data_IF_070993725572
#
_entry.id   IF_070993725572
#
_cell.length_a   1.000
_cell.length_b   1.000
_cell.length_c   1.000
_cell.angle_alpha   90.00
_cell.angle_beta   90.00
_cell.angle_gamma   90.00
#
_symmetry.space_group_name_H-M   'P 1'
#
loop_
_entity.id
_entity.type
_entity.pdbx_description
1 polymer ?
#
# COMPACT_ATOMS: atom_id res chain seq x y z
N UNK A 1 13.41 43.08 9.30
CA UNK A 1 13.66 41.60 9.54
C UNK A 1 13.20 40.70 9.06
N UNK A 2 13.27 40.19 7.30
CA UNK A 2 12.83 39.04 6.66
C UNK A 2 13.30 38.61 5.51
N UNK A 3 14.23 37.64 5.88
CA UNK A 3 14.96 36.93 5.19
C UNK A 3 15.07 35.45 5.09
N UNK A 4 13.58 34.85 5.63
CA UNK A 4 13.53 33.46 6.11
C UNK A 4 12.75 32.54 5.13
N UNK A 5 12.27 33.55 4.22
CA UNK A 5 11.18 32.56 3.82
C UNK A 5 11.41 31.78 2.50
N UNK A 6 12.78 32.18 2.16
CA UNK A 6 12.79 31.69 0.48
C UNK A 6 14.00 30.29 0.48
N UNK A 7 14.68 30.36 1.85
CA UNK A 7 15.65 29.27 2.19
C UNK A 7 14.85 27.65 2.28
N UNK A 8 13.36 27.86 2.91
CA UNK A 8 12.43 26.53 2.68
C UNK A 8 12.00 26.04 1.99
N UNK A 9 11.31 26.85 0.97
CA UNK A 9 10.94 26.54 0.18
C UNK A 9 11.94 25.49 -1.54
N UNK A 10 13.50 25.77 -0.89
CA UNK A 10 14.31 25.23 -1.58
C UNK A 10 14.91 24.23 -1.42
N UNK A 11 14.51 23.77 0.41
CA UNK A 11 15.17 22.86 0.69
C UNK A 11 13.77 21.92 0.72
N UNK A 12 12.66 22.30 0.65
CA UNK A 12 11.37 21.59 0.24
C UNK A 12 11.72 20.60 -1.08
N UNK A 13 12.22 21.49 -1.99
CA UNK A 13 12.43 21.21 -3.35
C UNK A 13 13.43 20.50 -3.71
N UNK A 14 14.47 20.02 -2.90
CA UNK A 14 15.63 19.18 -2.62
C UNK A 14 15.22 17.61 -2.31
N UNK A 15 14.51 17.54 -1.32
CA UNK A 15 14.18 16.76 -0.67
C UNK A 15 12.56 15.92 -1.60
N UNK A 16 12.03 16.43 -2.63
CA UNK A 16 11.21 16.32 -3.38
C UNK A 16 12.28 15.10 -4.21
N UNK A 17 13.07 15.94 -4.86
CA UNK A 17 14.30 15.28 -6.17
C UNK A 17 14.70 13.98 -5.62
N UNK A 18 14.98 13.64 -4.40
CA UNK A 18 15.50 12.33 -3.93
C UNK A 18 14.71 11.21 -4.01
N UNK A 19 13.49 11.26 -4.21
CA UNK A 19 12.54 9.57 -3.62
C UNK A 19 12.48 9.44 -5.79
N UNK A 20 13.11 9.40 -6.18
CA UNK A 20 13.05 9.46 -8.13
C UNK A 20 13.14 8.75 -8.24
N UNK A 21 14.57 7.41 -7.78
CA UNK A 21 15.75 6.62 -7.93
C UNK A 21 15.17 5.05 -6.87
N UNK A 22 14.53 4.37 -7.36
CA UNK A 22 14.17 3.12 -7.01
C UNK A 22 14.00 2.26 -8.36
N UNK A 23 13.58 2.44 -9.27
CA UNK A 23 12.61 1.40 -10.38
C UNK A 23 14.17 0.79 -11.52
N UNK A 24 15.25 1.45 -11.61
CA UNK A 24 16.49 1.18 -12.39
C UNK A 24 17.03 -0.07 -12.46
N UNK A 25 16.98 -0.98 -11.16
CA UNK A 25 17.87 -1.96 -11.57
C UNK A 25 17.54 -3.60 -12.71
N UNK A 26 15.94 -3.72 -12.33
CA UNK A 26 15.56 -4.66 -13.46
C UNK A 26 15.51 -4.75 -14.32
N UNK A 27 14.85 -2.85 -15.13
CA UNK A 27 14.77 -2.33 -16.34
C UNK A 27 16.09 -1.72 -17.09
N UNK A 28 17.11 -1.97 -16.07
CA UNK A 28 18.52 -1.77 -16.81
C UNK A 28 19.16 -2.72 -17.05
N UNK A 29 18.82 -3.88 -16.44
CA UNK A 29 19.24 -5.35 -16.80
C UNK A 29 18.81 -5.77 -18.25
N UNK A 30 17.66 -5.83 -18.37
CA UNK A 30 16.93 -6.16 -19.69
C UNK A 30 17.33 -5.35 -20.74
N UNK A 31 17.04 -4.09 -20.39
CA UNK A 31 17.78 -2.72 -21.36
C UNK A 31 19.35 -3.08 -22.27
N UNK A 32 20.31 -3.63 -20.80
CA UNK A 32 21.37 -4.11 -21.68
C UNK A 32 21.50 -5.61 -22.27
N UNK A 33 20.53 -6.38 -22.16
CA UNK A 33 20.23 -7.72 -23.03
C UNK A 33 19.46 -7.57 -24.26
N UNK A 34 19.09 -6.28 -24.26
CA UNK A 34 18.10 -6.01 -25.58
C UNK A 34 19.45 -5.24 -26.41
N UNK A 35 20.22 -4.43 -25.87
CA UNK A 35 21.00 -3.52 -26.60
C UNK A 35 22.09 -5.16 -27.29
N UNK A 36 22.38 -5.32 -26.35
CA UNK A 36 23.71 -6.57 -26.99
C UNK A 36 22.91 -7.52 -27.99
N UNK A 37 21.64 -7.78 -28.05
CA UNK A 37 21.01 -8.67 -29.09
C UNK A 37 21.20 -7.52 -30.48
N UNK A 38 20.76 -6.25 -30.24
CA UNK A 38 20.82 -5.16 -31.31
C UNK A 38 22.28 -5.68 -31.89
N UNK A 39 23.60 -5.43 -31.15
CA UNK A 39 24.84 -5.44 -31.99
C UNK A 39 24.82 -6.84 -32.39
N UNK A 40 24.12 -7.95 -31.79
CA UNK A 40 24.27 -9.09 -32.44
C UNK A 40 23.61 -9.09 -34.04
N UNK A 41 22.50 -8.48 -34.14
CA UNK A 41 21.58 -8.61 -35.37
C UNK A 41 22.50 -7.63 -36.22
N UNK A 42 23.50 -6.64 -35.72
CA UNK A 42 23.99 -5.80 -36.56
C UNK A 42 25.27 -6.78 -37.61
N UNK A 43 25.75 -7.47 -35.72
CA UNK A 43 26.77 -8.43 -36.97
C UNK A 43 26.45 -9.32 -38.01
N UNK A 44 25.44 -10.11 -37.65
CA UNK A 44 24.66 -11.67 -38.14
C UNK A 44 24.54 -10.62 -39.89
N UNK A 45 23.73 -8.93 -39.97
CA UNK A 45 23.30 -8.45 -41.41
C UNK A 45 24.69 -7.95 -41.56
N UNK A 46 25.80 -7.80 -41.39
CA UNK A 46 26.87 -7.92 -41.80
C UNK A 46 27.58 -8.63 -42.34
N UNK A 47 27.20 -10.24 -41.61
CA UNK A 47 28.10 -11.34 -42.02
C UNK A 47 26.89 -11.93 -43.34
N UNK A 48 25.90 -11.54 -43.56
CA UNK A 48 24.91 -12.05 -44.40
C UNK A 48 25.05 -11.58 -45.31
N UNK A 49 25.31 -10.12 -45.65
CA UNK A 49 25.80 -9.42 -46.63
C UNK A 49 27.14 -9.59 -47.96
N UNK A 50 28.05 -11.13 -46.72
CA UNK A 50 28.90 -10.98 -47.16
C UNK A 50 29.60 -12.46 -48.19
N UNK A 51 29.74 -12.01 -49.38
CA UNK A 51 30.28 -13.38 -50.30
C UNK A 51 32.17 -13.23 -50.65
N UNK A 52 32.11 -13.86 -49.96
CA UNK A 52 33.57 -14.38 -50.15
C UNK A 52 33.89 -15.09 -51.10
N UNK A 53 33.53 -15.62 -51.92
CA UNK A 53 33.77 -16.92 -53.10
C UNK A 53 34.04 -16.13 -54.29
N UNK A 54 35.23 -16.67 -54.74
CA UNK A 54 36.09 -16.16 -56.21
C UNK A 54 35.18 -15.96 -57.02
N UNK A 55 33.83 -16.84 -57.48
CA UNK A 55 32.55 -15.92 -57.92
C UNK A 55 31.53 -15.20 -57.64
N UNK A 56 31.43 -14.65 -56.42
CA UNK A 56 30.66 -13.43 -55.71
C UNK A 56 29.63 -14.13 -55.23
N UNK A 57 29.87 -15.63 -55.13
CA UNK A 57 28.93 -16.64 -54.29
C UNK A 57 29.33 -17.10 -52.84
N UNK A 58 28.11 -17.04 -52.13
CA UNK A 58 28.25 -17.81 -50.91
C UNK A 58 29.07 -18.59 -50.22
N UNK A 59 30.31 -18.47 -49.39
CA UNK A 59 31.02 -19.91 -49.09
C UNK A 59 30.04 -20.57 -48.20
N UNK A 60 30.60 -21.93 -47.98
CA UNK A 60 30.49 -22.76 -46.67
C UNK A 60 30.74 -22.08 -45.39
N UNK A 61 32.13 -21.42 -45.43
CA UNK A 61 32.64 -20.67 -44.56
C UNK A 61 31.81 -19.53 -44.21
N UNK A 62 31.04 -18.39 -45.30
CA UNK A 62 30.23 -17.25 -44.97
C UNK A 62 28.73 -17.53 -43.66
N UNK A 63 28.29 -18.59 -44.95
CA UNK A 63 27.05 -19.61 -44.15
C UNK A 63 27.11 -20.03 -42.91
N UNK A 64 28.47 -20.47 -42.07
CA UNK A 64 28.82 -20.89 -41.41
C UNK A 64 28.63 -19.68 -40.47
N UNK A 65 29.33 -18.75 -40.31
CA UNK A 65 29.59 -17.97 -39.88
C UNK A 65 28.40 -17.04 -39.61
N UNK A 66 27.12 -16.60 -40.37
CA UNK A 66 25.72 -16.45 -40.14
C UNK A 66 25.36 -17.48 -39.27
N UNK A 67 25.53 -18.52 -39.46
CA UNK A 67 24.25 -19.24 -38.39
C UNK A 67 25.02 -19.36 -37.29
N UNK A 68 26.59 -19.04 -36.94
CA UNK A 68 26.73 -18.94 -35.40
C UNK A 68 26.53 -17.34 -34.92
N UNK A 69 25.89 -16.64 -35.47
CA UNK A 69 25.64 -15.08 -35.37
C UNK A 69 24.25 -15.65 -34.41
N UNK A 70 23.23 -16.47 -35.88
CA UNK A 70 21.89 -16.72 -35.60
C UNK A 70 22.17 -17.09 -33.99
N UNK A 71 22.77 -18.18 -33.84
CA UNK A 71 22.69 -19.17 -32.65
C UNK A 71 23.01 -18.22 -31.21
N UNK A 72 23.84 -17.28 -31.60
CA UNK A 72 24.31 -16.19 -30.40
C UNK A 72 23.27 -15.25 -30.22
N UNK A 73 22.38 -15.00 -31.33
CA UNK A 73 21.00 -13.98 -31.25
C UNK A 73 19.87 -14.93 -30.42
N UNK A 74 19.73 -16.23 -30.75
CA UNK A 74 18.78 -16.73 -30.16
C UNK A 74 19.37 -17.00 -28.82
N UNK A 75 20.28 -17.28 -28.37
CA UNK A 75 20.63 -17.56 -26.93
C UNK A 75 20.45 -16.23 -25.58
N UNK A 76 20.74 -15.18 -26.73
CA UNK A 76 20.22 -13.52 -25.94
C UNK A 76 19.08 -13.20 -26.02
N UNK A 77 18.30 -13.96 -26.94
CA UNK A 77 16.34 -14.00 -26.49
C UNK A 77 16.23 -15.09 -26.11
N UNK A 78 16.68 -16.16 -25.43
CA UNK A 78 16.09 -16.52 -24.08
C UNK A 78 16.21 -16.23 -23.13
N UNK A 79 17.75 -15.61 -22.77
CA UNK A 79 17.74 -14.75 -22.06
C UNK A 79 17.05 -13.36 -21.78
N UNK A 80 16.87 -12.56 -22.91
CA UNK A 80 15.37 -12.17 -22.49
C UNK A 80 14.43 -12.10 -22.03
N UNK A 81 13.78 -13.36 -22.59
CA UNK A 81 12.55 -14.20 -22.30
C UNK A 81 12.70 -14.52 -20.58
N UNK A 82 13.81 -15.14 -20.08
CA UNK A 82 14.06 -15.79 -18.94
C UNK A 82 13.38 -13.90 -17.82
N UNK A 83 14.66 -12.42 -18.26
CA UNK A 83 14.38 -12.26 -17.89
C UNK A 83 12.69 -11.30 -17.16
N UNK A 84 12.36 -10.96 -18.66
CA UNK A 84 11.01 -10.74 -18.60
C UNK A 84 10.11 -11.69 -17.77
N UNK A 85 10.20 -12.42 -17.73
CA UNK A 85 9.39 -13.63 -16.71
C UNK A 85 9.48 -13.53 -15.27
N UNK A 86 10.96 -13.53 -14.98
CA UNK A 86 10.99 -12.86 -13.59
C UNK A 86 10.32 -11.55 -13.19
N UNK A 87 10.51 -10.71 -14.05
CA UNK A 87 9.95 -9.09 -13.79
C UNK A 87 8.63 -9.53 -13.40
N UNK A 88 7.50 -10.31 -14.32
CA UNK A 88 6.34 -10.25 -14.03
C UNK A 88 6.01 -11.27 -13.06
N UNK A 89 6.38 -12.54 -12.56
CA UNK A 89 7.11 -12.80 -11.53
C UNK A 89 6.75 -12.17 -9.87
N UNK A 90 7.77 -11.30 -10.27
CA UNK A 90 7.77 -10.29 -9.28
C UNK A 90 6.57 -9.45 -9.21
N UNK A 91 6.15 -8.97 -10.13
CA UNK A 91 4.90 -7.94 -10.10
C UNK A 91 3.40 -8.82 -9.56
N UNK A 92 3.71 -10.02 -10.06
CA UNK A 92 2.62 -10.87 -9.59
C UNK A 92 2.52 -11.12 -8.22
N UNK A 93 4.18 -11.17 -7.36
CA UNK A 93 4.40 -11.82 -5.95
C UNK A 93 3.58 -10.75 -5.35
N UNK A 94 4.57 -9.30 -5.97
CA UNK A 94 4.01 -7.90 -4.75
C UNK A 94 2.90 -7.40 -4.93
N UNK A 95 2.08 -7.72 -6.65
CA UNK A 95 0.14 -7.34 -5.84
C UNK A 95 0.04 -8.45 -5.26
N UNK A 96 0.04 -9.78 -5.69
CA UNK A 96 -0.45 -10.55 -4.39
C UNK A 96 -0.58 -10.47 -3.05
N UNK A 97 0.70 -9.79 -2.69
CA UNK A 97 1.59 -9.37 -0.82
C UNK A 97 0.28 -8.18 -0.63
N UNK A 98 0.58 -7.44 -1.50
CA UNK A 98 0.12 -6.11 -1.06
C UNK A 98 -1.78 -6.48 -0.93
N UNK A 99 -2.49 -7.40 -1.89
CA UNK A 99 -3.84 -7.53 -1.67
C UNK A 99 -4.09 -8.19 -0.55
N UNK A 100 -2.93 -9.18 -0.55
CA UNK A 100 -3.51 -9.79 1.42
C UNK A 100 -3.16 -8.63 2.35
N UNK A 101 -1.91 -7.86 2.49
CA UNK A 101 -1.73 -6.86 3.41
C UNK A 101 -3.17 -6.01 3.55
N UNK A 102 -3.94 -5.37 2.51
CA UNK A 102 -5.03 -4.57 2.38
C UNK A 102 -6.10 -5.36 2.95
N UNK A 103 -6.22 -6.88 3.20
CA UNK A 103 -7.66 -7.86 3.61
C UNK A 103 -7.22 -7.98 4.52
N UNK A 104 -6.07 -7.72 5.50
CA UNK A 104 -5.56 -7.85 6.52
C UNK A 104 -5.98 -6.76 7.31
N UNK A 105 -5.19 -5.33 7.03
CA UNK A 105 -5.74 -4.16 7.36
C UNK A 105 -6.79 -3.85 7.46
N UNK A 106 -7.74 -4.33 6.36
CA UNK A 106 -9.48 -4.31 6.40
C UNK A 106 -10.04 -4.77 7.62
N UNK A 107 -9.39 -6.19 7.90
CA UNK A 107 -10.45 -6.86 8.50
C UNK A 107 -9.54 -6.64 10.45
N UNK A 108 -9.12 -6.17 10.44
CA UNK A 108 -8.19 -5.61 11.46
C UNK A 108 -8.96 -4.14 12.19
N UNK A 109 -9.17 -3.16 10.69
CA UNK A 109 -9.93 -2.00 10.96
C UNK A 109 -11.88 -2.25 11.35
N UNK A 110 -12.14 -3.11 10.58
CA UNK A 110 -13.53 -3.72 11.02
C UNK A 110 -13.58 -4.35 12.71
N UNK A 111 -12.37 -5.01 12.81
CA UNK A 111 -12.66 -5.78 14.45
C UNK A 111 -12.13 -4.72 15.67
N UNK A 112 -11.52 -3.07 15.13
CA UNK A 112 -11.63 -2.07 15.99
C UNK A 112 -12.89 -1.73 16.06
N UNK A 113 -13.37 -1.49 14.74
CA UNK A 113 -14.39 -0.53 14.66
C UNK A 113 -15.46 -1.12 15.53
N UNK A 114 -15.88 -2.76 15.71
CA UNK A 114 -16.60 -3.47 15.96
C UNK A 114 -16.43 -3.13 17.86
N UNK A 115 -15.11 -3.37 18.19
CA UNK A 115 -14.63 -3.03 19.73
C UNK A 115 -14.98 -1.46 19.93
N UNK A 116 -14.50 -0.70 19.05
CA UNK A 116 -14.81 0.78 19.50
C UNK A 116 -16.41 1.47 19.83
N UNK A 117 -17.50 0.27 18.53
CA UNK A 117 -19.24 0.23 18.81
C UNK A 117 -19.49 -0.26 20.11
N UNK A 118 -18.67 -1.72 20.65
CA UNK A 118 -19.54 -2.11 21.73
C UNK A 118 -18.91 -1.19 23.03
N UNK A 119 -17.41 -0.54 23.02
CA UNK A 119 -16.87 0.26 24.31
C UNK A 119 -18.16 1.12 24.48
N UNK A 120 -18.72 1.74 23.05
CA UNK A 120 -19.33 3.14 23.65
C UNK A 120 -21.07 2.13 23.39
N UNK A 121 -21.61 1.48 23.60
CA UNK A 121 -22.61 1.28 24.05
C UNK A 121 -22.49 0.66 25.56
N UNK A 122 -21.50 0.20 25.87
CA UNK A 122 -21.12 0.06 27.17
C UNK A 122 -21.22 1.33 27.96
N UNK A 123 -20.63 2.01 27.66
CA UNK A 123 -19.88 3.59 28.25
C UNK A 123 -21.63 4.20 28.22
N UNK A 124 -22.46 4.29 26.79
CA UNK A 124 -24.18 4.62 26.90
C UNK A 124 -24.72 3.79 28.03
N UNK A 125 -24.82 2.62 27.98
CA UNK A 125 -25.59 1.60 29.38
C UNK A 125 -25.34 2.36 30.66
N UNK A 126 -23.96 2.37 30.90
CA UNK A 126 -23.22 3.04 32.08
C UNK A 126 -23.83 4.61 32.56
N UNK A 127 -23.77 5.11 31.60
CA UNK A 127 -24.58 6.39 31.34
C UNK A 127 -25.83 6.74 31.87
N UNK A 128 -26.67 5.97 31.33
CA UNK A 128 -28.48 5.28 31.04
C UNK A 128 -28.08 5.29 32.84
N UNK A 129 -27.64 4.24 33.15
CA UNK A 129 -27.83 2.92 34.73
C UNK A 129 -27.66 4.88 35.87
N UNK A 130 -26.54 5.52 35.73
CA UNK A 130 -26.16 6.51 36.29
C UNK A 130 -27.36 7.28 36.68
N UNK A 131 -27.84 7.88 35.15
CA UNK A 131 -28.93 8.67 35.56
C UNK A 131 -30.18 8.22 36.15
N UNK A 132 -30.23 6.57 36.05
CA UNK A 132 -32.04 6.07 36.25
C UNK A 132 -31.38 6.50 37.83
N UNK A 133 -30.34 6.05 38.02
CA UNK A 133 -30.06 6.17 39.92
C UNK A 133 -29.92 7.28 40.74
N UNK A 134 -29.39 8.12 39.82
CA UNK A 134 -29.93 9.80 40.84
C UNK A 134 -31.24 10.09 40.03
N UNK A 135 -31.78 9.67 39.00
CA UNK A 135 -33.86 10.01 38.91
C UNK A 135 -34.04 9.21 39.96
N UNK A 136 -33.80 8.03 40.61
CA UNK A 136 -34.56 7.52 41.55
C UNK A 136 -34.46 8.15 42.58
N UNK A 137 -33.02 8.22 43.12
CA UNK A 137 -32.98 9.20 44.66
C UNK A 137 -33.09 10.35 44.26
N UNK A 138 -33.71 11.03 43.42
CA UNK A 138 -34.11 12.25 43.91
C UNK A 138 -35.62 12.22 43.81
N UNK A 139 -36.14 11.00 43.65
CA UNK A 139 -37.30 11.22 43.89
C UNK A 139 -38.19 10.30 45.25
N UNK A 140 -37.18 9.51 45.36
CA UNK A 140 -37.16 8.99 46.94
C UNK A 140 -36.86 10.06 48.35
N UNK A 141 -35.59 10.81 47.78
CA UNK A 141 -36.02 11.43 48.78
C UNK A 141 -37.04 12.73 48.88
N UNK A 142 -37.66 12.65 47.49
CA UNK A 142 -38.69 14.10 47.33
C UNK A 142 -40.18 13.13 48.29
N UNK A 143 -40.55 12.29 47.90
CA UNK A 143 -41.39 11.22 48.28
C UNK A 143 -41.15 10.92 50.31
N UNK A 144 -40.23 10.73 50.05
CA UNK A 144 -39.72 11.20 51.68
C UNK A 144 -39.66 11.98 52.49
N UNK A 145 -39.38 13.16 51.87
CA UNK A 145 -39.93 14.58 52.64
C UNK A 145 -41.16 15.36 52.86
N UNK A 146 -41.71 15.08 51.93
CA UNK A 146 -43.63 14.93 51.27
C UNK A 146 -44.01 13.80 52.54
N UNK A 147 -44.02 13.21 52.87
CA UNK A 147 -44.42 12.17 53.52
C UNK A 147 -43.97 12.46 55.18
N UNK A 148 -42.74 12.86 55.56
CA UNK A 148 -42.64 13.59 56.76
C UNK A 148 -43.15 14.76 57.01
N UNK A 149 -43.34 15.72 56.00
CA UNK A 149 -44.11 17.22 56.59
C UNK A 149 -45.50 16.85 56.42
N UNK A 150 -46.11 15.54 55.54
CA UNK A 150 -47.34 15.19 56.01
C UNK A 150 -47.76 15.00 57.16
N UNK A 151 -47.00 13.96 58.08
CA UNK A 151 -47.02 13.32 58.62
C UNK A 151 -46.68 14.24 60.25
N UNK A 152 -46.02 15.18 59.84
CA UNK A 152 -45.64 16.74 60.79
C UNK A 152 -47.13 17.41 60.88
N UNK A 153 -47.66 17.86 59.90
CA UNK A 153 -48.66 18.45 59.56
C UNK A 153 -50.08 17.75 60.12
N UNK A 154 -50.81 16.45 59.97
CA UNK A 154 -51.48 15.65 60.79
C UNK A 154 -51.39 15.94 62.14
N UNK A 155 -49.68 15.62 62.93
CA UNK A 155 -49.72 15.73 64.12
C UNK A 155 -49.87 16.81 64.61
N UNK A 156 -49.64 17.88 64.20
CA UNK A 156 -49.94 19.37 64.52
C UNK A 156 -51.27 19.93 64.23
N UNK A 157 -52.42 19.28 63.40
CA UNK A 157 -53.53 19.08 63.46
C UNK A 157 -54.03 18.81 64.71
N UNK A 158 -54.01 17.43 64.81
CA UNK A 158 -54.06 16.34 66.32
C UNK A 158 -53.91 16.66 67.34
N UNK A 159 -52.97 18.02 67.85
CA UNK A 159 -52.66 18.71 68.91
C UNK A 159 -53.18 19.82 69.18
N UNK A 160 -54.14 20.33 68.26
CA UNK A 160 -54.93 21.64 68.58
C UNK A 160 -55.89 20.93 69.44
N UNK A 161 -56.70 21.69 70.53
CA UNK A 161 -57.91 21.42 71.04
C UNK A 161 -58.82 21.64 70.75
#
# INVERSE_FOLDING_TARGET
>A
MATGDFADIHILFLWIGSFVQTESGESARLERLVSERERLVNEWQASESKKSGIFGNRTKKDMTETNDWLKRILTKDTQIIEELKLSGRIETAVIGQEKEDYKTITLSLERDVQALKRALNDRDKTIQEMLSSRRTFEWTTVVFFLTTLGLGYWMYRSKKP
#
